data_IF_821844875746
#
_entry.id   IF_821844875746
#
_cell.length_a   1.000
_cell.length_b   1.000
_cell.length_c   1.000
_cell.angle_alpha   90.00
_cell.angle_beta   90.00
_cell.angle_gamma   90.00
#
_symmetry.space_group_name_H-M   'P 1'
#
loop_
_entity.id
_entity.type
_entity.pdbx_description
1 polymer ?
#
# COMPACT_ATOMS: atom_id res chain seq x y z
N UNK A 1 -28.56 -18.80 33.87
CA UNK A 1 -27.10 -18.56 33.51
C UNK A 1 -26.60 -18.20 32.16
N UNK A 2 -27.74 -18.25 31.33
CA UNK A 2 -27.73 -17.21 30.06
C UNK A 2 -27.50 -15.67 29.76
N UNK A 3 -27.70 -15.08 30.92
CA UNK A 3 -27.63 -13.39 30.61
C UNK A 3 -26.28 -13.12 31.04
N UNK A 4 -25.34 -14.06 31.78
CA UNK A 4 -24.23 -13.60 31.78
C UNK A 4 -23.02 -14.24 30.59
N UNK A 5 -23.53 -15.09 30.00
CA UNK A 5 -22.87 -15.21 28.98
C UNK A 5 -23.47 -14.59 27.83
N UNK A 6 -24.33 -14.71 27.40
CA UNK A 6 -24.59 -12.94 26.23
C UNK A 6 -23.98 -11.79 26.78
N UNK A 7 -23.69 -11.61 28.01
CA UNK A 7 -23.31 -9.99 28.52
C UNK A 7 -21.56 -10.32 27.62
N UNK A 8 -20.58 -11.24 27.98
CA UNK A 8 -19.55 -11.45 27.44
C UNK A 8 -19.38 -11.87 25.85
N UNK A 9 -20.40 -13.03 25.53
CA UNK A 9 -20.60 -13.06 24.12
C UNK A 9 -20.73 -11.67 23.05
N UNK A 10 -21.48 -11.25 23.38
CA UNK A 10 -21.92 -9.81 22.59
C UNK A 10 -20.57 -8.63 22.59
N UNK A 11 -20.25 -8.22 23.29
CA UNK A 11 -18.74 -7.70 23.53
C UNK A 11 -17.70 -8.47 22.65
N UNK A 12 -17.57 -10.19 23.11
CA UNK A 12 -16.67 -10.53 22.18
C UNK A 12 -16.88 -10.93 21.07
N UNK A 13 -17.41 -10.95 20.14
CA UNK A 13 -18.27 -10.68 18.93
C UNK A 13 -17.99 -9.31 17.74
N UNK A 14 -18.31 -8.30 18.82
CA UNK A 14 -18.45 -7.16 18.44
C UNK A 14 -16.51 -6.50 17.95
N UNK A 15 -15.26 -7.44 18.76
CA UNK A 15 -14.53 -7.17 19.10
C UNK A 15 -13.77 -7.69 17.56
N UNK A 16 -14.29 -9.27 17.64
CA UNK A 16 -14.18 -10.17 16.51
C UNK A 16 -14.38 -9.68 15.71
N UNK A 17 -15.65 -8.96 15.31
CA UNK A 17 -15.82 -8.57 13.57
C UNK A 17 -15.12 -7.39 13.73
N UNK A 18 -15.22 -6.22 14.69
CA UNK A 18 -14.43 -4.98 14.37
C UNK A 18 -12.61 -5.31 13.75
N UNK A 19 -11.95 -6.97 14.41
CA UNK A 19 -10.44 -7.21 14.45
C UNK A 19 -10.57 -7.70 12.47
N UNK A 20 -12.00 -8.43 12.48
CA UNK A 20 -11.71 -8.92 10.90
C UNK A 20 -12.12 -7.90 9.71
N UNK A 21 -12.98 -7.05 9.68
CA UNK A 21 -12.99 -5.88 9.08
C UNK A 21 -11.88 -4.67 8.93
N UNK A 22 -11.10 -4.91 10.05
CA UNK A 22 -9.92 -4.22 9.89
C UNK A 22 -8.70 -4.82 9.23
N UNK A 23 -8.45 -6.47 9.53
CA UNK A 23 -7.96 -6.85 8.61
C UNK A 23 -8.15 -7.07 7.17
N UNK A 24 -9.10 -7.08 6.99
CA UNK A 24 -9.89 -7.00 5.57
C UNK A 24 -9.21 -5.34 5.03
N UNK A 25 -9.71 -4.50 5.89
CA UNK A 25 -9.41 -3.18 5.24
C UNK A 25 -7.50 -2.91 5.04
N UNK A 26 -6.96 -3.51 5.95
CA UNK A 26 -5.70 -3.56 5.57
C UNK A 26 -4.92 -4.25 4.53
N UNK A 27 -5.52 -5.50 3.99
CA UNK A 27 -5.57 -6.20 2.78
C UNK A 27 -5.63 -5.74 1.68
N UNK A 28 -6.73 -4.79 1.85
CA UNK A 28 -7.12 -4.02 0.94
C UNK A 28 -5.97 -2.72 0.39
N UNK A 29 -5.98 -1.86 1.44
CA UNK A 29 -4.85 -0.62 1.28
C UNK A 29 -3.25 -1.91 1.07
N UNK A 30 -3.04 -3.35 1.25
CA UNK A 30 -2.17 -3.84 0.86
C UNK A 30 -1.99 -3.87 -0.59
N UNK A 31 -3.25 -4.13 -1.25
CA UNK A 31 -3.41 -4.77 -2.19
C UNK A 31 -3.12 -3.69 -3.60
N UNK A 32 -3.48 -2.47 -3.35
CA UNK A 32 -3.70 -1.21 -3.14
C UNK A 32 -2.14 -0.60 -3.63
N UNK A 33 -1.52 -0.39 -2.23
CA UNK A 33 -0.05 -0.38 -2.25
C UNK A 33 0.60 -1.35 -3.34
N UNK A 34 -0.32 -2.63 -3.61
CA UNK A 34 1.25 -3.49 -4.57
C UNK A 34 0.96 -3.16 -5.79
N UNK A 35 -0.37 -2.40 -6.34
CA UNK A 35 -0.77 -1.95 -7.50
C UNK A 35 -0.18 -0.71 -8.25
N UNK A 36 -0.37 0.16 -7.07
CA UNK A 36 0.79 1.85 -7.34
C UNK A 36 1.88 1.76 -7.09
N UNK A 37 2.55 0.22 -6.45
CA UNK A 37 3.86 0.65 -6.47
C UNK A 37 4.17 0.11 -7.96
N UNK A 38 3.84 -0.86 -8.39
CA UNK A 38 3.71 -1.60 -9.83
C UNK A 38 3.80 -0.53 -10.75
N UNK A 39 2.50 -0.13 -10.63
CA UNK A 39 2.38 0.93 -11.86
C UNK A 39 3.48 2.24 -11.65
N UNK A 40 3.95 2.85 -10.40
CA UNK A 40 5.23 3.62 -10.55
C UNK A 40 6.30 3.06 -11.23
N UNK A 41 6.69 1.82 -10.27
CA UNK A 41 8.09 1.15 -10.97
C UNK A 41 7.96 0.91 -12.51
N UNK A 42 6.79 0.58 -13.33
CA UNK A 42 6.81 0.76 -14.79
C UNK A 42 6.94 1.94 -15.19
N UNK A 43 6.12 2.93 -14.59
CA UNK A 43 6.69 4.23 -15.44
C UNK A 43 7.64 4.82 -15.22
N UNK A 44 8.67 4.61 -13.99
CA UNK A 44 10.23 5.05 -13.96
C UNK A 44 11.15 4.00 -15.13
N UNK A 45 10.84 3.03 -15.05
CA UNK A 45 11.55 1.70 -16.01
C UNK A 45 11.75 2.67 -17.30
N UNK A 46 10.87 3.13 -18.10
CA UNK A 46 10.33 3.78 -19.13
C UNK A 46 11.28 5.27 -19.32
N UNK A 47 11.70 5.61 -17.87
CA UNK A 47 12.91 7.40 -18.12
C UNK A 47 11.26 8.24 -17.71
N UNK A 48 10.07 7.90 -17.30
CA UNK A 48 8.90 8.86 -16.59
C UNK A 48 9.62 10.01 -15.80
N UNK A 49 9.44 11.13 -15.55
CA UNK A 49 9.61 11.57 -14.60
C UNK A 49 9.57 11.75 -13.39
N UNK A 50 10.49 11.65 -12.04
CA UNK A 50 9.65 11.52 -10.70
C UNK A 50 8.16 12.36 -10.86
N UNK A 51 7.76 13.31 -10.80
CA UNK A 51 6.26 13.92 -11.02
C UNK A 51 5.37 13.18 -11.26
N UNK A 52 5.79 12.52 -12.83
CA UNK A 52 4.74 11.95 -13.36
C UNK A 52 4.77 10.12 -12.85
N UNK A 53 5.53 9.48 -12.23
CA UNK A 53 5.62 8.52 -11.92
C UNK A 53 4.92 8.45 -10.22
N UNK A 54 5.03 9.94 -9.65
CA UNK A 54 4.49 9.97 -8.50
C UNK A 54 2.89 10.57 -8.29
N UNK A 55 2.90 11.07 -9.83
CA UNK A 55 1.02 10.94 -9.81
C UNK A 55 0.32 9.53 -10.75
N UNK A 56 1.24 8.86 -10.86
CA UNK A 56 0.53 7.81 -11.99
C UNK A 56 0.53 6.82 -10.61
N UNK A 57 1.37 6.38 -9.77
CA UNK A 57 1.72 5.55 -8.67
C UNK A 57 0.47 6.42 -7.25
N UNK A 58 0.30 7.61 -7.53
CA UNK A 58 -1.05 8.17 -6.58
C UNK A 58 -2.34 7.95 -6.73
N UNK A 59 -2.29 7.95 -8.09
CA UNK A 59 -3.76 8.09 -8.83
C UNK A 59 -4.69 6.25 -8.25
N UNK A 60 -3.79 5.76 -8.27
CA UNK A 60 -3.85 4.11 -7.75
C UNK A 60 -3.83 3.81 -6.05
N UNK A 61 -2.59 4.65 -5.56
CA UNK A 61 -2.26 4.73 -4.01
C UNK A 61 -3.70 4.72 -3.11
N UNK A 62 -3.82 3.93 -1.68
CA UNK A 62 -4.19 4.69 -1.00
C UNK A 62 -4.45 5.99 -0.49
N UNK A 63 -5.45 6.72 0.03
CA UNK A 63 -5.18 8.00 0.58
C UNK A 63 -4.43 8.53 1.51
N UNK A 64 -3.38 9.12 1.28
CA UNK A 64 -2.62 9.37 2.58
C UNK A 64 -1.61 8.58 2.38
N UNK A 65 -1.08 8.03 1.39
CA UNK A 65 -0.09 6.97 0.96
C UNK A 65 1.18 7.78 0.49
N UNK A 66 2.29 7.25 0.67
CA UNK A 66 3.51 8.46 0.46
C UNK A 66 4.23 7.13 -0.46
N UNK A 67 5.13 7.40 -1.45
CA UNK A 67 5.29 6.80 -2.47
C UNK A 67 6.98 7.69 -2.88
N UNK A 68 7.83 6.28 -2.56
CA UNK A 68 9.91 6.63 -2.70
C UNK A 68 9.62 5.96 -3.44
N UNK A 69 10.59 6.19 -4.35
CA UNK A 69 10.91 6.12 -6.11
C UNK A 69 12.34 5.98 -5.52
N UNK A 70 13.43 4.92 -5.92
CA UNK A 70 14.83 4.84 -5.94
C UNK A 70 14.95 4.08 -7.41
N UNK A 71 15.73 4.84 -8.24
CA UNK A 71 16.44 4.17 -9.09
C UNK A 71 18.15 3.59 -8.60
N UNK A 72 18.64 2.47 -9.37
CA UNK A 72 19.62 2.28 -8.65
C UNK A 72 20.64 1.74 -9.92
N UNK A 73 19.91 2.62 -11.26
CA UNK A 73 20.94 2.31 -12.93
C UNK A 73 20.44 1.00 -13.15
N UNK A 74 19.79 -0.23 -12.44
CA UNK A 74 19.50 -1.25 -13.02
C UNK A 74 17.83 -2.17 -12.86
N UNK A 75 17.19 -1.11 -11.92
CA UNK A 75 16.24 -1.13 -11.58
C UNK A 75 15.30 -1.08 -10.80
N UNK A 76 14.54 -0.12 -11.18
CA UNK A 76 13.28 1.20 -11.08
C UNK A 76 12.45 0.35 -9.74
N UNK A 77 12.67 0.83 -8.52
CA UNK A 77 12.09 0.69 -7.46
C UNK A 77 11.45 1.39 -6.97
N UNK A 78 9.45 1.47 -6.64
CA UNK A 78 9.03 2.04 -5.99
C UNK A 78 8.27 1.40 -4.74
N UNK A 79 8.45 1.77 -3.43
CA UNK A 79 7.89 2.11 -2.26
C UNK A 79 6.57 2.82 -1.82
N UNK A 80 5.36 1.76 -1.65
CA UNK A 80 4.35 2.70 -1.56
C UNK A 80 3.88 2.35 -0.01
N UNK A 81 3.57 3.26 0.92
CA UNK A 81 3.12 3.24 2.43
C UNK A 81 2.32 4.27 2.90
N UNK A 82 1.50 3.11 3.22
CA UNK A 82 0.43 3.74 4.12
C UNK A 82 -0.26 3.41 6.03
N UNK A 83 -0.62 4.52 6.61
CA UNK A 83 -0.71 3.85 8.09
C UNK A 83 -2.16 4.11 7.77
N UNK A 84 -2.87 2.37 7.90
CA UNK A 84 -4.22 2.28 7.70
C UNK A 84 -5.18 1.99 9.33
N UNK A 85 -6.28 2.66 9.67
CA UNK A 85 -6.79 2.51 10.75
C UNK A 85 -7.30 1.27 11.22
N UNK A 86 -7.23 0.52 12.50
CA UNK A 86 -7.67 -0.60 12.85
C UNK A 86 -9.05 -0.57 12.42
N UNK A 87 -9.74 0.25 12.80
CA UNK A 87 -11.15 0.47 12.50
C UNK A 87 -11.79 1.83 12.50
N UNK A 88 -12.78 2.16 11.95
CA UNK A 88 -12.97 3.40 11.82
C UNK A 88 -13.35 4.20 13.13
N UNK A 89 -12.09 5.67 13.33
CA UNK A 89 -12.11 6.04 14.39
C UNK A 89 -11.15 5.67 15.91
N UNK A 90 -10.82 4.76 15.13
CA UNK A 90 -9.11 3.99 16.30
C UNK A 90 -8.11 4.74 16.08
N UNK A 91 -7.54 5.31 17.10
CA UNK A 91 -6.00 5.89 17.53
C UNK A 91 -5.27 4.47 16.68
N UNK A 92 -5.64 3.53 16.91
CA UNK A 92 -4.39 2.71 16.44
C UNK A 92 -4.56 2.44 14.56
N UNK A 93 -3.65 2.95 14.07
CA UNK A 93 -3.66 2.36 13.13
C UNK A 93 -2.47 1.42 12.61
N UNK A 94 -2.45 0.35 11.58
CA UNK A 94 -1.18 -0.37 11.28
C UNK A 94 -0.85 0.15 9.90
N UNK A 95 0.61 -0.17 10.26
CA UNK A 95 1.19 0.33 9.00
C UNK A 95 1.62 -0.95 7.95
N UNK A 96 1.27 -0.33 6.98
CA UNK A 96 1.17 -1.18 5.33
C UNK A 96 1.75 -0.80 4.10
N UNK A 97 3.07 -1.54 3.90
CA UNK A 97 3.81 -0.99 2.49
C UNK A 97 3.72 -1.86 1.80
N UNK A 98 4.07 -2.15 0.36
CA UNK A 98 4.27 -3.09 -0.61
C UNK A 98 5.64 -2.27 -1.19
N UNK A 99 6.40 -2.80 -2.34
CA UNK A 99 6.96 -2.36 -3.08
C UNK A 99 7.18 -3.20 -4.15
N UNK A 100 7.95 -2.46 -5.47
CA UNK A 100 7.87 -3.41 -6.71
C UNK A 100 9.03 -2.89 -7.41
N UNK A 101 9.80 -3.82 -8.06
CA UNK A 101 11.01 -3.36 -8.89
C UNK A 101 10.97 -3.79 -10.25
N UNK A 102 11.26 -2.68 -11.38
CA UNK A 102 11.15 -3.10 -12.96
C UNK A 102 12.49 -2.77 -13.50
N UNK A 103 13.23 -4.01 -14.27
CA UNK A 103 14.05 -3.85 -14.93
C UNK A 103 14.12 -2.31 -15.64
N UNK A 104 15.32 -1.80 -15.68
CA UNK A 104 15.45 -0.44 -16.73
C UNK A 104 15.52 -1.03 -18.02
N UNK A 105 14.95 -0.59 -18.99
CA UNK A 105 15.52 -0.96 -20.42
C UNK A 105 16.89 -0.14 -20.35
N UNK A 106 17.46 -1.33 -20.84
CA UNK A 106 19.13 -0.78 -20.86
C UNK A 106 18.74 0.68 -22.12
N UNK A 107 19.32 1.35 -21.72
CA UNK A 107 19.79 3.07 -22.35
C UNK A 107 20.65 2.12 -23.05
N UNK A 108 20.25 2.25 -24.33
CA UNK A 108 21.20 1.91 -25.62
C UNK A 108 22.50 2.92 -25.67
N UNK A 109 23.81 3.25 -25.40
CA UNK A 109 24.37 4.18 -25.04
C UNK A 109 24.37 4.62 -26.56
N UNK A 110 24.07 5.78 -26.31
CA UNK A 110 23.86 6.86 -27.77
C UNK A 110 25.47 6.11 -28.48
N UNK A 111 25.36 5.50 -29.31
CA UNK A 111 27.17 5.80 -30.12
C UNK A 111 27.29 7.30 -30.15
N UNK A 112 28.33 7.77 -30.04
CA UNK A 112 29.82 8.76 -30.04
C UNK A 112 29.99 8.44 -31.31
#
# INVERSE_FOLDING_TARGET
MVTAEIAVALPGLCLLLGAALGAVGAAAAHVACVDAARVGARAAARGDTVDVVRRLAGDVAPAGAVVEIVDDGVFARVTVRVAVPLVPGAAVAVPVRATAATPLEERKAAPL
#
